data_IF_591271678587
#
_entry.id   IF_591271678587
#
_cell.length_a   1.000
_cell.length_b   1.000
_cell.length_c   1.000
_cell.angle_alpha   90.00
_cell.angle_beta   90.00
_cell.angle_gamma   90.00
#
_symmetry.space_group_name_H-M   'P 1'
#
loop_
_entity.id
_entity.type
_entity.pdbx_description
1 polymer ?
#
# COMPACT_ATOMS: atom_id res chain seq x y z
N UNK A 1 -12.80 -7.15 5.25
CA UNK A 1 -12.96 -5.42 5.00
C UNK A 1 -13.12 -6.34 3.54
N UNK A 2 -14.00 -4.96 2.74
CA UNK A 2 -14.95 -5.70 1.38
C UNK A 2 -13.69 -5.20 0.36
N UNK A 3 -13.33 -6.22 -0.31
CA UNK A 3 -12.20 -5.97 -2.10
C UNK A 3 -12.59 -4.80 -2.39
N UNK A 4 -11.60 -3.97 -2.90
CA UNK A 4 -11.80 -3.05 -3.89
C UNK A 4 -12.33 -3.40 -5.40
N UNK A 5 -13.01 -2.29 -6.16
CA UNK A 5 -13.29 -2.49 -7.09
C UNK A 5 -12.25 -3.05 -8.15
N UNK A 6 -11.98 -4.23 -9.05
CA UNK A 6 -11.19 -4.42 -10.00
C UNK A 6 -10.65 -3.54 -10.99
N UNK A 7 -11.67 -2.51 -11.79
CA UNK A 7 -11.51 -1.30 -12.17
C UNK A 7 -10.13 -0.33 -11.49
N UNK A 8 -10.11 -0.06 -10.45
CA UNK A 8 -9.51 0.52 -9.25
C UNK A 8 -8.38 0.36 -8.79
N UNK A 9 -7.98 -1.43 -8.79
CA UNK A 9 -7.15 -2.09 -8.68
C UNK A 9 -6.15 -1.76 -9.70
N UNK A 10 -6.89 -1.97 -11.05
CA UNK A 10 -5.83 -1.96 -12.47
C UNK A 10 -5.47 -0.15 -12.25
N UNK A 11 -6.31 0.72 -12.18
CA UNK A 11 -5.63 2.42 -12.20
C UNK A 11 -4.66 2.34 -10.92
N UNK A 12 -4.55 1.90 -9.99
CA UNK A 12 -3.96 1.96 -8.99
C UNK A 12 -2.44 1.09 -9.43
N UNK A 13 -2.32 0.37 -10.09
CA UNK A 13 -1.18 -0.80 -10.61
C UNK A 13 -0.40 -0.10 -11.87
N UNK A 14 -1.28 0.87 -12.31
CA UNK A 14 -0.91 1.70 -13.28
C UNK A 14 0.51 2.93 -13.25
N UNK A 15 0.06 3.31 -11.70
CA UNK A 15 1.01 4.22 -10.58
C UNK A 15 2.02 3.80 -10.31
N UNK A 16 3.53 4.47 -11.14
CA UNK A 16 4.72 4.76 -11.18
C UNK A 16 5.13 5.51 -10.61
N UNK A 17 5.80 5.71 -9.95
CA UNK A 17 6.61 6.96 -9.48
C UNK A 17 8.28 6.83 -9.19
N UNK A 18 8.73 7.37 -9.69
CA UNK A 18 10.50 7.46 -9.79
C UNK A 18 10.99 7.54 -8.29
N UNK A 19 11.70 5.90 -8.13
CA UNK A 19 12.08 6.00 -7.13
C UNK A 19 11.02 5.36 -5.95
N UNK A 20 9.83 4.86 -6.29
CA UNK A 20 9.11 4.13 -5.43
C UNK A 20 8.36 2.87 -6.49
N UNK A 21 8.68 1.80 -5.68
CA UNK A 21 7.96 0.41 -5.79
C UNK A 21 6.95 0.08 -5.23
N UNK A 22 5.57 -0.07 -6.02
CA UNK A 22 4.39 -0.31 -5.81
C UNK A 22 4.15 -2.03 -6.38
N UNK A 23 3.72 -2.49 -5.34
CA UNK A 23 2.68 -4.02 -5.21
C UNK A 23 1.59 -4.21 -5.01
N UNK A 24 0.68 -4.21 -6.17
CA UNK A 24 -0.32 -4.75 -5.00
C UNK A 24 -1.11 -6.06 -5.05
N UNK A 25 -1.80 -6.39 -4.05
CA UNK A 25 -2.27 -8.03 -3.86
C UNK A 25 -3.73 -7.71 -3.65
N UNK A 26 -4.66 -8.69 -3.77
CA UNK A 26 -6.25 -8.54 -3.67
C UNK A 26 -6.35 -8.17 -2.20
N UNK A 27 -6.09 -8.34 -1.12
CA UNK A 27 -5.66 -8.24 0.30
C UNK A 27 -5.11 -6.57 0.69
N UNK A 28 -4.10 -6.77 0.50
CA UNK A 28 -2.70 -5.74 0.95
C UNK A 28 -2.28 -5.09 0.13
N UNK A 29 -1.90 -3.96 -0.29
CA UNK A 29 -0.51 -3.09 -1.09
C UNK A 29 0.14 -2.82 -0.34
N UNK A 30 1.65 -3.26 -1.06
CA UNK A 30 3.07 -3.21 -0.59
C UNK A 30 3.52 -1.75 -1.20
N UNK A 31 4.45 -0.75 -0.02
CA UNK A 31 4.91 -0.05 -1.06
C UNK A 31 6.65 0.20 -0.32
N UNK A 32 7.29 0.50 -1.02
CA UNK A 32 8.70 0.75 -1.11
C UNK A 32 9.03 2.21 -1.55
N UNK A 33 9.53 2.99 -0.50
CA UNK A 33 9.66 4.35 -0.76
C UNK A 33 11.20 4.48 -0.17
N UNK A 34 11.99 4.39 -2.00
CA UNK A 34 13.43 4.50 -1.87
C UNK A 34 14.14 5.71 -1.82
N UNK A 35 13.20 7.12 -1.88
CA UNK A 35 13.67 8.56 -0.96
C UNK A 35 13.00 8.57 0.58
N UNK A 36 12.60 7.56 1.18
CA UNK A 36 12.05 7.34 2.53
C UNK A 36 10.76 8.03 2.35
N UNK A 37 9.98 7.73 3.59
CA UNK A 37 8.27 8.33 3.50
C UNK A 37 8.14 9.33 4.14
N UNK A 38 9.02 10.42 4.36
CA UNK A 38 9.04 12.09 4.57
C UNK A 38 8.82 12.79 3.27
N UNK A 39 9.18 12.00 2.10
CA UNK A 39 8.98 12.62 0.65
C UNK A 39 8.35 11.86 -0.13
N UNK A 40 7.08 10.54 0.74
CA UNK A 40 6.24 9.67 -0.09
C UNK A 40 5.09 10.22 -0.62
N UNK A 41 5.30 10.32 -2.12
CA UNK A 41 3.86 10.85 -2.83
C UNK A 41 2.87 10.06 -2.61
N UNK A 42 2.96 8.54 -2.17
CA UNK A 42 2.33 7.13 -2.45
C UNK A 42 2.20 7.50 -0.22
N UNK A 43 0.86 7.62 -0.02
CA UNK A 43 0.31 7.61 1.06
C UNK A 43 -1.03 7.14 1.76
N UNK A 44 -1.05 6.97 2.77
CA UNK A 44 -2.68 6.08 2.74
C UNK A 44 -3.42 6.44 2.38
N UNK A 45 -4.14 8.21 2.48
CA UNK A 45 -5.16 8.93 2.37
C UNK A 45 -4.92 8.65 0.52
N UNK A 46 -4.09 8.38 -0.51
CA UNK A 46 -3.89 8.10 -1.58
C UNK A 46 -4.38 6.87 -2.03
N UNK A 47 -4.42 6.07 -1.66
CA UNK A 47 -5.45 4.51 -1.24
C UNK A 47 -6.68 4.48 -1.06
N UNK A 48 -6.93 5.36 -0.48
CA UNK A 48 -7.89 5.42 0.55
C UNK A 48 -9.39 6.02 -0.61
N UNK A 49 -8.34 7.01 -0.99
CA UNK A 49 -9.30 8.09 -2.33
C UNK A 49 -9.37 7.15 -3.45
N UNK A 50 -8.65 6.55 -4.21
CA UNK A 50 -8.15 5.96 -5.62
C UNK A 50 -8.83 4.47 -5.51
N UNK A 51 -9.01 3.61 -3.87
CA UNK A 51 -9.44 2.59 -4.14
C UNK A 51 -11.13 2.64 -3.92
N UNK A 52 -11.50 3.26 -2.85
CA UNK A 52 -12.79 3.69 -2.01
C UNK A 52 -12.95 3.08 -0.99
N UNK A 53 -11.97 3.25 -0.40
CA UNK A 53 -12.10 1.63 1.05
C UNK A 53 -11.15 2.49 1.66
N UNK A 54 -11.19 2.22 3.25
CA UNK A 54 -10.42 2.05 4.58
C UNK A 54 -9.68 1.22 4.36
N UNK A 55 -8.55 2.09 4.36
CA UNK A 55 -7.19 1.03 4.36
C UNK A 55 -6.24 1.72 6.15
N UNK A 56 -5.77 0.55 6.36
CA UNK A 56 -4.90 1.17 7.29
C UNK A 56 -3.15 0.42 7.02
N UNK A 57 -2.47 1.13 7.14
CA UNK A 57 -1.03 1.41 6.85
C UNK A 57 -0.10 0.93 8.13
N UNK A 58 0.80 -0.35 7.60
CA UNK A 58 1.90 -0.59 9.21
C UNK A 58 2.76 -0.85 8.47
N UNK A 59 3.99 0.21 9.10
CA UNK A 59 5.79 0.21 8.64
C UNK A 59 5.72 -1.54 8.37
N UNK A 60 6.67 -2.14 7.21
CA UNK A 60 7.53 -3.25 7.36
C UNK A 60 7.85 -3.83 8.72
N UNK A 61 8.56 -3.32 9.71
CA UNK A 61 9.39 -3.63 10.88
C UNK A 61 8.29 -3.87 11.87
N UNK A 62 7.31 -3.19 11.91
CA UNK A 62 5.85 -3.82 12.67
C UNK A 62 5.02 -5.20 12.24
N UNK A 63 5.24 -5.01 11.13
CA UNK A 63 4.31 -6.42 10.17
C UNK A 63 5.56 -7.90 10.64
N UNK A 64 6.86 -7.34 10.62
CA UNK A 64 7.44 -8.52 10.84
C UNK A 64 7.60 -9.05 12.32
N UNK A 65 7.47 -8.30 12.94
CA UNK A 65 7.64 -8.10 14.71
C UNK A 65 6.01 -8.86 14.76
N UNK A 66 5.02 -8.69 14.42
CA UNK A 66 3.65 -9.21 14.41
C UNK A 66 3.58 -10.68 13.84
N UNK A 67 4.40 -11.03 12.95
CA UNK A 67 4.42 -12.07 12.02
C UNK A 67 4.92 -13.05 12.99
N UNK A 68 6.33 -12.92 13.64
CA UNK A 68 6.79 -13.65 14.31
C UNK A 68 5.99 -13.70 15.60
N UNK A 69 5.09 -13.07 16.27
CA UNK A 69 4.72 -13.18 17.36
C UNK A 69 3.06 -14.42 17.38
N UNK A 70 2.92 -14.60 15.83
CA UNK A 70 1.86 -14.92 15.42
C UNK A 70 2.03 -16.48 15.16
N UNK A 71 3.13 -16.97 14.78
CA UNK A 71 4.07 -18.13 14.93
C UNK A 71 4.96 -18.96 15.94
#
# INVERSE_FOLDING_TARGET
ATPPKKELMEAVSEISYPNEELMLTPDCVYIHFGNGYGNAKLNNNFFEKKLEVAATTRNYRTLAKLVEMAG
#
